data_IF_505525997814
#
_entry.id   IF_505525997814
#
_cell.length_a   1.000
_cell.length_b   1.000
_cell.length_c   1.000
_cell.angle_alpha   90.00
_cell.angle_beta   90.00
_cell.angle_gamma   90.00
#
_symmetry.space_group_name_H-M   'P 1'
#
loop_
_entity.id
_entity.type
_entity.pdbx_description
1 polymer ?
#
# COMPACT_ATOMS: atom_id res chain seq x y z
N UNK A 1 14.62 -4.00 12.12
CA UNK A 1 15.26 -2.24 11.91
C UNK A 1 13.91 -1.13 11.35
N UNK A 2 14.06 -0.03 12.11
CA UNK A 2 12.62 0.63 11.44
C UNK A 2 13.73 1.21 10.71
N UNK A 3 12.67 1.36 9.31
CA UNK A 3 12.82 2.35 8.25
C UNK A 3 13.44 3.97 8.68
N UNK A 4 14.36 4.34 8.33
CA UNK A 4 14.58 5.48 8.41
C UNK A 4 14.06 6.58 8.35
N UNK A 5 13.55 7.72 8.96
CA UNK A 5 12.30 8.45 8.69
C UNK A 5 12.89 9.62 7.66
N UNK A 6 12.15 10.35 7.17
CA UNK A 6 12.33 11.65 5.86
C UNK A 6 13.59 11.16 5.14
N UNK A 7 12.73 9.93 4.37
CA UNK A 7 14.16 9.06 3.45
C UNK A 7 12.74 8.93 2.48
N UNK A 8 12.94 8.77 1.19
CA UNK A 8 12.50 7.74 0.21
C UNK A 8 13.39 6.25 -0.04
N UNK A 9 11.89 5.34 -0.12
CA UNK A 9 12.29 3.55 0.09
C UNK A 9 12.16 3.11 -1.34
N UNK A 10 13.06 2.75 -1.70
CA UNK A 10 13.01 2.31 -3.10
C UNK A 10 12.79 0.47 -3.05
N UNK A 11 11.70 0.25 -2.74
CA UNK A 11 11.37 -1.47 -2.55
C UNK A 11 9.95 -1.48 -2.57
N UNK A 12 9.55 -2.74 -2.60
CA UNK A 12 8.05 -3.52 -2.66
C UNK A 12 7.79 -2.91 -1.20
N UNK A 13 6.21 -2.59 -1.20
CA UNK A 13 5.52 -1.65 -0.28
C UNK A 13 5.11 -3.43 0.73
N UNK A 14 5.47 -4.39 0.69
CA UNK A 14 4.71 -5.51 1.19
C UNK A 14 6.21 -5.29 2.03
N UNK A 15 7.06 -5.38 1.79
CA UNK A 15 8.38 -5.49 2.50
C UNK A 15 8.76 -4.10 3.77
N UNK A 16 8.60 -2.97 2.94
CA UNK A 16 8.42 -1.93 3.76
C UNK A 16 7.57 -2.15 4.87
N UNK A 17 6.70 -2.46 4.93
CA UNK A 17 5.17 -2.36 5.76
C UNK A 17 5.80 -3.68 7.07
N UNK A 18 5.95 -4.25 6.12
CA UNK A 18 6.87 -5.43 7.58
C UNK A 18 7.80 -4.96 8.47
N UNK A 19 8.49 -3.39 8.02
CA UNK A 19 9.80 -3.12 8.49
C UNK A 19 9.12 -2.22 9.40
N UNK A 20 7.93 -1.56 9.55
CA UNK A 20 7.59 -0.49 10.18
C UNK A 20 7.08 -1.05 11.81
N UNK A 21 7.22 -0.52 12.29
CA UNK A 21 6.60 -1.09 14.29
C UNK A 21 5.00 -1.34 14.41
N UNK A 22 4.59 -1.80 14.87
CA UNK A 22 2.75 -1.94 14.44
C UNK A 22 2.34 -0.80 15.74
N UNK A 23 1.41 0.16 15.24
CA UNK A 23 0.67 1.19 15.75
C UNK A 23 1.68 2.21 16.03
N UNK A 24 2.34 2.59 14.71
CA UNK A 24 3.57 3.78 15.26
C UNK A 24 3.15 4.62 14.25
N UNK A 25 2.31 4.50 13.28
CA UNK A 25 1.55 5.26 11.71
C UNK A 25 0.31 6.32 12.12
N UNK A 26 0.40 7.84 12.25
CA UNK A 26 -0.65 7.93 12.53
C UNK A 26 -1.43 8.48 11.19
N UNK A 27 -0.84 8.66 10.36
CA UNK A 27 -1.89 8.88 9.20
C UNK A 27 -1.16 7.72 7.73
N UNK A 28 -1.77 7.03 7.19
CA UNK A 28 -1.12 6.88 5.52
C UNK A 28 -1.91 7.03 4.91
N UNK A 29 -1.11 7.10 3.33
CA UNK A 29 -1.91 7.27 2.05
C UNK A 29 -1.63 7.21 1.27
N UNK A 30 -2.27 6.16 0.24
CA UNK A 30 -2.06 5.01 -0.56
C UNK A 30 -2.66 5.66 -1.75
N UNK A 31 -1.95 5.27 -3.05
CA UNK A 31 -2.09 5.76 -4.81
C UNK A 31 -2.23 4.62 -5.04
N UNK A 32 -2.55 3.43 -5.24
CA UNK A 32 -2.08 2.21 -6.04
C UNK A 32 -2.50 1.92 -6.92
N UNK A 33 -1.64 1.01 -8.11
CA UNK A 33 -2.39 0.66 -9.41
C UNK A 33 -4.12 0.28 -9.10
N UNK A 34 -5.09 1.23 -10.44
CA UNK A 34 -6.12 0.93 -9.85
C UNK A 34 -6.96 -0.29 -10.26
N UNK A 35 -6.21 -1.45 -10.98
CA UNK A 35 -6.64 -2.32 -12.07
C UNK A 35 -7.82 -2.02 -13.00
N UNK A 36 -7.48 -1.02 -13.54
CA UNK A 36 -8.61 -0.29 -14.74
C UNK A 36 -7.53 -0.43 -16.43
N UNK A 37 -6.83 -1.80 -16.00
CA UNK A 37 -6.18 -1.55 -17.31
C UNK A 37 -5.28 -0.76 -18.26
N UNK A 38 -4.96 0.03 -17.46
CA UNK A 38 -3.88 1.57 -17.92
C UNK A 38 -2.73 1.23 -18.02
N UNK A 39 -2.13 1.35 -19.53
CA UNK A 39 -1.19 0.97 -20.09
C UNK A 39 0.18 1.80 -19.32
N UNK A 40 0.67 1.77 -18.51
CA UNK A 40 2.13 2.16 -17.90
C UNK A 40 3.02 1.42 -18.91
N UNK A 41 4.29 2.72 -18.54
CA UNK A 41 5.34 2.14 -19.81
C UNK A 41 6.53 0.69 -19.66
N UNK A 42 5.72 -0.05 -17.94
CA UNK A 42 6.76 -0.99 -17.15
C UNK A 42 5.97 -2.07 -16.98
N UNK A 43 4.45 -1.51 -16.71
CA UNK A 43 3.88 -3.03 -16.23
C UNK A 43 2.24 -3.04 -16.77
N UNK A 44 1.67 -3.84 -17.11
CA UNK A 44 0.44 -4.16 -17.37
C UNK A 44 -0.58 -4.06 -16.06
N UNK A 45 -1.34 -3.05 -15.73
CA UNK A 45 -2.37 -2.78 -14.55
C UNK A 45 -3.57 -3.87 -14.84
N UNK A 46 -3.58 -4.19 -15.51
CA UNK A 46 -4.85 -5.78 -15.60
C UNK A 46 -4.33 -6.57 -15.32
N UNK A 47 -4.98 -6.98 -14.11
CA UNK A 47 -5.18 -8.11 -13.31
C UNK A 47 -6.15 -8.84 -13.38
N UNK A 48 -6.27 -10.57 -13.10
CA UNK A 48 -6.93 -10.63 -12.67
C UNK A 48 -7.65 -10.44 -11.11
N UNK A 49 -9.60 -10.44 -11.00
CA UNK A 49 -10.08 -9.66 -9.92
C UNK A 49 -10.14 -10.04 -8.49
N UNK A 50 -9.66 -11.35 -8.69
CA UNK A 50 -9.20 -12.51 -7.34
C UNK A 50 -7.90 -11.93 -6.99
N UNK A 51 -7.04 -12.42 -8.02
CA UNK A 51 -5.24 -12.06 -7.58
C UNK A 51 -4.85 -10.37 -7.64
N UNK A 52 -6.00 -9.40 -7.56
CA UNK A 52 -5.77 -8.13 -7.04
C UNK A 52 -6.45 -7.64 -6.50
N UNK A 53 -7.72 -8.62 -5.96
CA UNK A 53 -8.00 -8.17 -4.80
C UNK A 53 -7.37 -9.08 -3.00
N UNK A 54 -6.73 -10.13 -3.50
CA UNK A 54 -5.78 -10.77 -2.92
C UNK A 54 -4.50 -9.93 -2.28
N UNK A 55 -3.95 -8.92 -3.60
CA UNK A 55 -2.88 -8.65 -3.30
C UNK A 55 -3.00 -7.22 -2.30
N UNK A 56 -4.35 -6.83 -2.39
CA UNK A 56 -5.13 -5.64 -1.54
C UNK A 56 -5.23 -6.08 -0.32
N UNK A 57 -5.65 -7.27 -0.09
CA UNK A 57 -5.42 -7.66 1.18
C UNK A 57 -4.40 -7.58 2.11
N UNK A 58 -3.24 -8.47 1.05
CA UNK A 58 -2.13 -7.93 1.79
C UNK A 58 -1.24 -6.82 2.29
N UNK A 59 -1.44 -5.20 1.24
CA UNK A 59 -0.57 -4.46 1.55
C UNK A 59 -1.67 -3.43 2.45
N UNK A 60 -3.12 -3.28 2.49
CA UNK A 60 -3.93 -3.15 3.59
C UNK A 60 -4.16 -3.68 4.51
N UNK A 61 -3.28 -4.83 4.63
CA UNK A 61 -3.57 -5.15 5.72
C UNK A 61 -2.19 -4.99 6.58
N UNK A 62 -1.17 -5.03 5.84
CA UNK A 62 0.47 -4.56 6.51
C UNK A 62 0.25 -2.69 6.76
N UNK A 63 -0.69 -2.10 5.91
CA UNK A 63 -1.29 -0.60 6.36
C UNK A 63 -1.88 -0.82 8.04
N UNK A 64 -2.50 -1.15 8.27
CA UNK A 64 -3.68 -1.50 9.04
C UNK A 64 -2.97 -2.19 10.93
N UNK A 65 -1.72 -2.64 10.83
CA UNK A 65 -0.99 -3.13 11.11
C UNK A 65 -0.52 -1.84 11.67
N UNK A 66 0.81 -1.08 10.97
CA UNK A 66 1.43 -0.31 11.29
C UNK A 66 0.02 1.13 11.82
N UNK A 67 -0.82 1.14 11.42
CA UNK A 67 -1.57 2.13 12.27
C UNK A 67 -1.94 2.41 14.06
N UNK A 68 -1.67 3.43 14.25
CA UNK A 68 -2.11 3.51 15.49
C UNK A 68 -3.89 2.60 15.38
N UNK A 69 -4.16 2.79 16.80
CA UNK A 69 -5.50 2.76 17.40
C UNK A 69 -6.76 4.11 16.81
N UNK A 70 -5.96 4.70 16.64
CA UNK A 70 -6.68 6.02 16.33
C UNK A 70 -5.93 6.56 14.88
N UNK A 71 -5.39 5.99 14.25
CA UNK A 71 -4.44 6.67 13.10
C UNK A 71 -5.64 6.73 11.94
N UNK A 72 -5.11 7.47 10.59
CA UNK A 72 -6.00 7.45 9.45
C UNK A 72 -5.59 6.60 8.53
N UNK A 73 -5.99 6.09 7.57
CA UNK A 73 -6.01 5.84 6.11
C UNK A 73 -6.81 6.40 5.04
N UNK A 74 -5.86 6.96 4.28
CA UNK A 74 -6.54 7.53 3.04
C UNK A 74 -5.80 6.36 1.81
N UNK A 75 -6.89 6.37 1.10
CA UNK A 75 -7.17 6.14 -0.60
C UNK A 75 -7.45 6.51 -1.64
N UNK A 76 -6.72 6.97 -2.36
CA UNK A 76 -7.18 7.57 -3.66
C UNK A 76 -7.52 6.10 -4.48
N UNK A 77 -8.53 6.33 -4.87
CA UNK A 77 -9.34 5.66 -5.70
C UNK A 77 -10.24 5.77 -6.98
N UNK A 78 -10.25 5.63 -8.36
CA UNK A 78 -11.16 6.25 -9.28
C UNK A 78 -12.69 5.43 -9.06
N UNK A 79 -13.59 6.19 -9.16
CA UNK A 79 -15.10 5.99 -9.41
C UNK A 79 -16.08 4.96 -10.44
N UNK A 80 -14.87 5.39 -11.26
CA UNK A 80 -15.67 4.15 -12.31
C UNK A 80 -14.68 3.31 -12.96
#
# INVERSE_FOLDING_TARGET
MSLKLDTVHNLDCLKGLEQLDAGSVDLAFADPPFNIGYKYDVYDDERDSDEYLDWCRQWIGGVCRALKPNGTFWLAIGDE
#
